data_IF_391963676818
#
_entry.id   IF_391963676818
#
_cell.length_a   1.000
_cell.length_b   1.000
_cell.length_c   1.000
_cell.angle_alpha   90.00
_cell.angle_beta   90.00
_cell.angle_gamma   90.00
#
_symmetry.space_group_name_H-M   'P 1'
#
loop_
_entity.id
_entity.type
_entity.pdbx_description
1 polymer ?
#
# COMPACT_ATOMS: atom_id res chain seq x y z
N UNK A 1 -56.39 42.62 32.64
CA UNK A 1 -55.33 43.17 32.46
C UNK A 1 -54.20 42.21 32.67
N UNK A 2 -53.18 42.12 32.14
CA UNK A 2 -51.72 41.01 32.28
C UNK A 2 -52.01 39.63 32.17
N UNK A 3 -51.49 39.42 30.43
CA UNK A 3 -50.70 37.92 30.47
C UNK A 3 -50.59 38.03 29.25
N UNK A 4 -49.21 39.70 29.02
CA UNK A 4 -48.40 39.47 27.99
C UNK A 4 -47.11 39.65 27.10
N UNK A 5 -46.69 38.86 28.38
CA UNK A 5 -44.85 38.70 28.66
C UNK A 5 -44.25 37.84 29.11
N UNK A 6 -44.99 36.66 28.33
CA UNK A 6 -44.54 35.41 28.49
C UNK A 6 -43.84 34.30 27.23
N UNK A 7 -44.53 35.12 26.24
CA UNK A 7 -44.15 34.62 24.94
C UNK A 7 -42.61 34.53 24.25
N UNK A 8 -41.58 35.63 24.48
CA UNK A 8 -40.82 36.19 23.27
C UNK A 8 -39.93 35.45 24.50
N UNK A 9 -39.23 34.56 25.41
CA UNK A 9 -38.33 33.08 26.09
C UNK A 9 -38.85 32.42 25.59
N UNK A 10 -39.72 31.91 24.72
CA UNK A 10 -39.34 30.29 24.23
C UNK A 10 -38.76 30.30 22.87
N UNK A 11 -38.19 31.30 21.99
CA UNK A 11 -38.31 31.66 20.80
C UNK A 11 -37.05 31.46 20.60
N UNK A 12 -35.91 31.69 21.86
CA UNK A 12 -34.30 32.14 21.69
C UNK A 12 -33.37 30.33 22.02
N UNK A 13 -34.16 29.62 22.41
CA UNK A 13 -33.44 28.29 22.67
C UNK A 13 -33.48 27.20 20.94
N UNK A 14 -34.01 27.43 20.07
CA UNK A 14 -33.67 26.93 18.82
C UNK A 14 -32.47 26.89 17.96
N UNK A 15 -31.64 27.41 18.60
CA UNK A 15 -30.68 27.83 17.48
C UNK A 15 -28.91 27.41 18.20
N UNK A 16 -28.98 25.99 18.85
CA UNK A 16 -27.90 25.86 19.36
C UNK A 16 -27.80 23.99 18.89
N UNK A 17 -28.38 24.19 17.75
CA UNK A 17 -28.21 22.99 16.92
C UNK A 17 -26.29 23.06 16.49
N UNK A 18 -25.71 23.17 17.09
CA UNK A 18 -24.02 23.14 16.85
C UNK A 18 -24.19 21.54 15.88
N UNK A 19 -23.33 21.52 14.84
CA UNK A 19 -23.32 21.04 13.92
C UNK A 19 -22.22 20.24 14.77
N UNK A 20 -22.18 18.85 15.59
CA UNK A 20 -21.00 18.02 15.86
C UNK A 20 -20.04 17.81 14.24
N UNK A 21 -19.59 18.67 13.65
CA UNK A 21 -19.16 17.81 12.65
C UNK A 21 -18.41 16.34 13.37
N UNK A 22 -18.76 15.07 13.23
CA UNK A 22 -17.99 14.22 13.83
C UNK A 22 -16.18 14.25 13.52
N UNK A 23 -15.62 14.70 14.09
CA UNK A 23 -14.36 15.03 13.84
C UNK A 23 -13.60 13.31 13.32
N UNK A 24 -13.62 12.62 12.19
CA UNK A 24 -13.18 11.39 12.09
C UNK A 24 -11.54 11.15 12.52
N UNK A 25 -11.12 10.34 13.34
CA UNK A 25 -9.67 10.62 13.79
C UNK A 25 -8.73 10.65 12.44
N UNK A 26 -8.50 11.68 12.60
CA UNK A 26 -7.51 11.43 11.48
C UNK A 26 -6.14 11.08 11.57
N UNK A 27 -6.18 9.49 11.11
CA UNK A 27 -4.96 8.71 11.08
C UNK A 27 -3.53 9.75 10.48
N UNK A 28 -2.88 9.74 11.09
CA UNK A 28 -1.87 10.74 10.87
C UNK A 28 -0.88 9.33 10.04
N UNK A 29 -0.99 9.95 8.82
CA UNK A 29 -0.40 9.14 7.12
C UNK A 29 0.62 8.73 7.54
N UNK A 30 0.99 7.29 7.22
CA UNK A 30 2.30 6.81 6.99
C UNK A 30 3.30 7.71 6.51
N UNK A 31 4.46 7.25 6.84
CA UNK A 31 5.69 8.66 5.92
C UNK A 31 6.18 7.89 4.80
N UNK A 32 5.65 6.43 4.25
CA UNK A 32 6.01 5.73 3.42
C UNK A 32 5.16 4.48 3.09
N UNK A 33 4.85 4.31 1.32
CA UNK A 33 4.15 3.29 1.28
C UNK A 33 5.24 2.56 -0.15
N UNK A 34 5.68 1.60 0.31
CA UNK A 34 6.63 1.19 -0.60
C UNK A 34 6.05 -0.24 -1.17
N UNK A 35 5.52 -0.20 -2.58
CA UNK A 35 5.55 -1.39 -2.58
C UNK A 35 6.69 -2.10 -3.45
N UNK A 36 7.29 -3.38 -3.12
CA UNK A 36 8.42 -4.78 -3.93
C UNK A 36 7.40 -5.66 -4.88
N UNK A 37 8.08 -5.54 -6.01
CA UNK A 37 7.34 -6.51 -6.86
C UNK A 37 8.15 -7.34 -7.18
N UNK A 38 7.72 -8.36 -6.79
CA UNK A 38 8.81 -9.77 -7.07
C UNK A 38 7.87 -10.71 -7.89
N UNK A 39 8.32 -9.99 -9.65
CA UNK A 39 8.01 -11.01 -10.87
C UNK A 39 9.00 -12.24 -11.13
N UNK A 40 9.13 -13.48 -10.12
CA UNK A 40 9.96 -14.55 -9.63
C UNK A 40 9.13 -15.75 -10.07
N UNK A 41 7.79 -16.05 -11.51
CA UNK A 41 7.43 -16.56 -11.69
C UNK A 41 8.81 -17.25 -13.21
N UNK A 42 10.03 -17.98 -12.32
CA UNK A 42 11.05 -18.64 -13.20
C UNK A 42 11.64 -19.01 -11.96
N UNK A 43 13.03 -19.10 -12.81
CA UNK A 43 14.46 -19.84 -12.19
C UNK A 43 14.45 -18.53 -10.79
N UNK A 44 14.10 -17.56 -10.37
CA UNK A 44 14.27 -16.78 -9.29
C UNK A 44 13.35 -17.31 -8.07
N UNK A 45 12.61 -17.70 -8.12
CA UNK A 45 11.38 -17.51 -7.19
C UNK A 45 11.97 -18.30 -6.16
N UNK A 46 13.32 -19.43 -5.65
CA UNK A 46 13.49 -19.32 -4.07
C UNK A 46 14.48 -18.14 -3.96
N UNK A 47 15.17 -16.99 -4.65
CA UNK A 47 15.13 -15.95 -4.28
C UNK A 47 14.52 -15.03 -3.83
N UNK A 48 13.32 -14.32 -4.43
CA UNK A 48 12.24 -13.68 -4.07
C UNK A 48 11.80 -14.69 -2.42
N UNK A 49 11.32 -15.80 -1.99
CA UNK A 49 11.27 -16.36 -1.11
C UNK A 49 11.94 -16.00 -0.10
N UNK A 50 13.40 -16.21 -0.05
CA UNK A 50 14.59 -15.61 0.68
C UNK A 50 14.48 -13.95 0.87
N UNK A 51 14.23 -13.07 -0.14
CA UNK A 51 14.42 -11.97 0.02
C UNK A 51 12.93 -11.48 0.88
N UNK A 52 12.05 -12.03 0.87
CA UNK A 52 10.53 -12.24 1.61
C UNK A 52 11.27 -12.21 2.97
N UNK A 53 12.03 -12.98 3.30
CA UNK A 53 12.19 -13.26 4.51
C UNK A 53 13.10 -12.68 4.88
N UNK A 54 14.03 -11.83 4.41
CA UNK A 54 14.63 -10.82 5.15
C UNK A 54 13.71 -9.29 5.22
N UNK A 55 12.52 -9.21 3.94
CA UNK A 55 11.69 -8.05 4.11
C UNK A 55 11.07 -8.21 5.62
N UNK A 56 10.87 -9.42 6.10
CA UNK A 56 10.39 -9.39 7.40
C UNK A 56 10.93 -9.74 8.62
N UNK A 57 12.61 -9.73 8.00
CA UNK A 57 13.67 -9.60 9.69
C UNK A 57 13.98 -7.49 9.65
N UNK A 58 13.61 -6.90 8.19
CA UNK A 58 13.84 -5.48 8.25
C UNK A 58 13.14 -4.69 9.03
N UNK A 59 11.72 -5.35 8.44
CA UNK A 59 10.56 -5.21 8.89
C UNK A 59 10.22 -4.43 10.47
N UNK A 60 10.73 -5.74 11.21
CA UNK A 60 10.54 -6.15 12.34
C UNK A 60 11.39 -5.11 13.03
N UNK A 61 12.26 -4.08 12.58
CA UNK A 61 13.18 -3.38 13.05
C UNK A 61 12.55 -1.75 12.81
N UNK A 62 11.46 -1.36 11.60
CA UNK A 62 11.10 -0.13 11.45
C UNK A 62 9.98 -0.04 12.38
N UNK A 63 9.92 1.26 13.01
CA UNK A 63 8.79 1.49 14.03
C UNK A 63 7.41 1.71 13.19
N UNK A 64 6.16 1.60 13.85
CA UNK A 64 5.31 1.66 14.28
C UNK A 64 4.97 2.85 13.10
N UNK A 65 3.61 3.33 12.32
CA UNK A 65 3.29 4.41 11.18
C UNK A 65 4.50 5.42 10.48
N UNK A 66 5.72 4.65 10.32
CA UNK A 66 6.49 4.79 9.49
C UNK A 66 6.23 4.34 7.93
N UNK A 67 5.80 2.87 8.05
CA UNK A 67 6.21 2.04 6.46
C UNK A 67 4.92 1.60 6.22
N UNK A 68 4.01 1.27 4.99
CA UNK A 68 3.39 0.43 4.46
C UNK A 68 4.46 -0.62 3.50
N UNK A 69 4.36 -1.10 4.04
CA UNK A 69 5.75 -2.26 3.25
C UNK A 69 4.43 -3.61 2.19
N UNK A 70 4.37 -2.92 1.11
CA UNK A 70 3.68 -4.17 0.66
C UNK A 70 4.45 -4.98 -0.45
N UNK A 71 4.20 -6.47 -0.33
CA UNK A 71 4.93 -7.39 -1.53
C UNK A 71 3.98 -8.11 -2.16
N UNK A 72 3.88 -7.67 -3.94
CA UNK A 72 3.81 -8.18 -4.86
C UNK A 72 4.69 -9.62 -5.02
N UNK A 73 4.25 -10.87 -4.95
CA UNK A 73 5.26 -11.92 -5.22
C UNK A 73 4.77 -12.95 -5.69
N UNK A 74 5.05 -13.55 -7.31
CA UNK A 74 5.03 -14.33 -7.97
C UNK A 74 5.53 -15.40 -8.35
N UNK A 75 5.42 -16.61 -7.67
CA UNK A 75 6.60 -17.76 -7.91
C UNK A 75 5.77 -18.93 -8.46
N UNK A 76 4.81 -18.72 -9.78
CA UNK A 76 4.54 -19.62 -10.43
C UNK A 76 3.44 -20.01 -9.86
N UNK A 77 2.30 -20.07 -9.00
CA UNK A 77 1.58 -20.96 -8.69
C UNK A 77 0.30 -20.00 -7.96
N UNK A 78 0.20 -18.99 -7.35
CA UNK A 78 -0.45 -18.55 -6.85
C UNK A 78 -0.12 -16.82 -6.01
N UNK A 79 -0.21 -15.95 -7.76
CA UNK A 79 0.30 -14.62 -7.01
C UNK A 79 -0.29 -13.64 -6.24
N UNK A 80 0.25 -12.90 -5.13
CA UNK A 80 -0.52 -12.34 -3.96
C UNK A 80 0.20 -11.10 -3.97
N UNK A 81 -0.80 -10.14 -3.39
CA UNK A 81 -0.08 -9.06 -2.86
C UNK A 81 -0.40 -8.88 -1.26
N UNK A 82 0.57 -8.63 -0.47
CA UNK A 82 0.86 -8.78 1.33
C UNK A 82 1.43 -7.78 1.63
N UNK A 83 0.99 -7.29 3.01
CA UNK A 83 1.26 -6.69 3.34
C UNK A 83 2.25 -6.48 4.96
N UNK A 84 3.55 -6.44 4.73
CA UNK A 84 3.90 -6.81 6.00
C UNK A 84 3.74 -6.08 7.08
N UNK A 85 2.74 -6.75 8.32
CA UNK A 85 2.66 -6.04 9.47
C UNK A 85 2.99 -6.55 10.50
N UNK A 86 3.32 -6.15 11.38
CA UNK A 86 3.90 -6.65 12.85
C UNK A 86 2.72 -6.47 13.99
N UNK A 87 2.20 -7.71 14.08
CA UNK A 87 1.19 -8.73 14.62
C UNK A 87 1.96 -9.42 16.10
N UNK A 88 1.45 -8.90 17.28
CA UNK A 88 2.05 -9.42 18.65
C UNK A 88 4.04 -9.94 18.64
N UNK A 89 4.06 -8.76 18.29
CA UNK A 89 5.72 -8.93 17.88
C UNK A 89 6.74 -9.53 17.04
N UNK A 90 5.61 -9.86 16.19
CA UNK A 90 6.07 -10.90 14.82
C UNK A 90 5.81 -10.19 13.81
N UNK A 91 6.43 -10.01 12.52
CA UNK A 91 6.04 -9.66 11.07
C UNK A 91 5.46 -10.91 10.64
N UNK A 92 4.01 -11.05 10.16
CA UNK A 92 3.36 -11.69 9.03
C UNK A 92 3.22 -11.09 7.67
N UNK A 93 2.48 -12.18 7.13
CA UNK A 93 1.65 -11.81 5.57
C UNK A 93 0.47 -11.36 5.71
N UNK A 94 -0.06 -9.83 5.86
CA UNK A 94 -1.39 -9.98 5.81
C UNK A 94 -1.74 -9.96 4.29
N UNK A 95 -2.09 -10.69 3.67
CA UNK A 95 -3.16 -10.78 2.36
C UNK A 95 -3.74 -10.24 2.52
N UNK A 96 -3.53 -8.86 0.99
CA UNK A 96 -4.31 -7.82 0.61
C UNK A 96 -4.95 -8.69 -0.35
N UNK A 97 -4.49 -8.98 -1.04
CA UNK A 97 -5.39 -9.62 -2.41
C UNK A 97 -4.36 -10.70 -3.10
N UNK A 98 -5.38 -11.67 -3.41
CA UNK A 98 -4.74 -13.29 -4.28
C UNK A 98 -5.31 -13.02 -5.88
N UNK A 99 -4.28 -13.02 -7.16
CA UNK A 99 -4.66 -13.64 -8.24
C UNK A 99 -4.38 -14.74 -8.83
N UNK A 100 -4.96 -14.56 -9.81
CA UNK A 100 -4.90 -15.60 -10.77
C UNK A 100 -3.93 -15.98 -11.44
N UNK A 101 -3.39 -17.40 -12.47
CA UNK A 101 -1.87 -17.25 -12.72
C UNK A 101 -1.84 -16.06 -13.81
N UNK A 102 -0.92 -15.67 -14.04
CA UNK A 102 -0.73 -14.18 -15.27
C UNK A 102 0.96 -14.39 -15.22
N UNK A 103 0.96 -13.05 -16.41
CA UNK A 103 1.98 -12.69 -16.88
C UNK A 103 2.73 -11.66 -16.27
N UNK A 104 3.25 -12.15 -14.93
CA UNK A 104 3.44 -10.75 -14.00
C UNK A 104 4.19 -9.27 -14.82
N UNK A 105 5.56 -9.66 -15.51
CA UNK A 105 5.58 -8.76 -16.29
C UNK A 105 4.46 -8.45 -17.77
N UNK A 106 3.67 -8.53 -17.49
CA UNK A 106 2.63 -8.28 -18.57
C UNK A 106 1.89 -6.55 -17.95
N UNK A 107 1.71 -5.75 -18.58
CA UNK A 107 1.36 -4.39 -18.64
C UNK A 107 -0.18 -4.17 -17.65
N UNK A 108 -0.60 -4.53 -17.91
CA UNK A 108 -2.37 -4.60 -17.74
C UNK A 108 -2.09 -5.14 -16.55
N UNK A 109 -1.49 -6.64 -16.11
CA UNK A 109 -1.14 -6.88 -14.93
C UNK A 109 -0.31 -6.12 -13.77
N UNK A 110 0.80 -5.55 -14.14
CA UNK A 110 1.34 -4.66 -13.45
C UNK A 110 0.96 -3.41 -13.04
N UNK A 111 -0.10 -2.67 -13.95
CA UNK A 111 -1.13 -1.65 -13.96
C UNK A 111 -2.23 -2.09 -12.56
N UNK A 112 -2.82 -3.17 -12.63
CA UNK A 112 -3.43 -3.63 -11.58
C UNK A 112 -3.04 -3.73 -9.89
N UNK A 113 -2.32 -4.41 -10.16
CA UNK A 113 -0.96 -4.41 -8.82
C UNK A 113 -0.99 -3.05 -8.26
N UNK A 114 -0.33 -2.07 -9.04
CA UNK A 114 0.42 -0.89 -8.85
C UNK A 114 -1.50 -0.17 -8.53
N UNK A 115 -2.52 -0.46 -8.88
CA UNK A 115 -3.95 0.36 -8.36
C UNK A 115 -3.98 0.09 -7.02
N UNK A 116 -4.09 -1.15 -7.20
CA UNK A 116 -4.15 -1.87 -5.58
C UNK A 116 -3.81 -1.24 -4.28
N UNK A 117 -2.23 -1.07 -4.66
CA UNK A 117 -1.49 -0.34 -3.72
C UNK A 117 -1.89 1.22 -3.63
N UNK A 118 -1.37 2.15 -4.73
CA UNK A 118 -1.32 3.40 -4.68
C UNK A 118 -2.59 4.09 -5.29
N UNK A 119 -3.54 3.46 -4.95
CA UNK A 119 -4.97 4.03 -5.52
C UNK A 119 -5.88 3.32 -4.30
N UNK A 120 -5.10 2.78 -3.19
CA UNK A 120 -6.39 2.42 -1.92
C UNK A 120 -6.11 3.15 -0.94
N UNK A 121 -6.88 3.73 -0.49
CA UNK A 121 -6.79 4.77 0.30
C UNK A 121 -6.29 4.08 2.04
N UNK A 122 -6.12 2.90 2.01
CA UNK A 122 -5.83 2.51 3.37
C UNK A 122 -4.16 2.76 3.39
N UNK A 123 -3.63 2.62 2.41
CA UNK A 123 -1.86 2.77 2.43
C UNK A 123 -1.94 4.16 1.87
N UNK A 124 -2.75 5.02 2.25
CA UNK A 124 -1.97 6.38 2.12
C UNK A 124 -0.79 7.06 2.86
N UNK A 125 0.30 7.60 1.93
CA UNK A 125 1.55 7.74 2.82
C UNK A 125 2.02 9.05 2.09
N UNK A 126 2.45 9.92 3.46
CA UNK A 126 3.30 11.20 2.63
C UNK A 126 4.24 11.04 1.37
N UNK A 127 4.97 9.75 1.26
CA UNK A 127 5.74 9.75 0.20
C UNK A 127 5.55 7.97 -0.69
N UNK A 128 5.89 8.10 -1.65
CA UNK A 128 5.73 6.12 -2.25
C UNK A 128 6.87 5.49 -2.73
N UNK A 129 7.44 4.68 -2.63
CA UNK A 129 8.53 3.66 -3.27
C UNK A 129 7.92 2.59 -4.24
N UNK A 130 8.56 2.43 -5.23
CA UNK A 130 8.63 1.10 -5.88
C UNK A 130 10.01 0.45 -6.33
N UNK A 131 10.26 -1.27 -6.15
CA UNK A 131 10.81 -1.70 -6.10
C UNK A 131 10.76 -2.69 -7.29
N UNK A 132 11.15 -2.71 -8.12
CA UNK A 132 10.76 -3.53 -9.47
C UNK A 132 11.99 -4.88 -9.36
N UNK A 133 11.09 -6.17 -8.98
CA UNK A 133 12.35 -7.30 -9.24
C UNK A 133 12.11 -8.15 -9.96
N UNK A 134 13.06 -8.83 -10.90
CA UNK A 134 13.10 -10.02 -11.43
C UNK A 134 14.41 -10.25 -11.87
N UNK A 135 14.59 -10.79 -13.17
CA UNK A 135 16.12 -11.01 -14.36
C UNK A 135 16.05 -9.47 -14.96
N UNK A 136 17.37 -8.73 -15.13
CA UNK A 136 17.55 -8.07 -15.55
C UNK A 136 18.81 -8.02 -16.66
N UNK A 137 19.07 -7.63 -17.94
CA UNK A 137 20.25 -7.78 -18.89
C UNK A 137 20.71 -7.05 -18.42
N UNK A 138 21.19 -6.31 -17.52
CA UNK A 138 21.68 -4.78 -17.33
C UNK A 138 21.48 -3.81 -18.10
N UNK A 139 22.86 -2.95 -18.26
CA UNK A 139 22.33 -1.97 -19.24
C UNK A 139 22.82 -2.66 -21.11
N UNK A 140 21.83 -3.22 -21.80
CA UNK A 140 22.00 -3.51 -22.93
C UNK A 140 21.65 -2.38 -24.13
N UNK A 141 22.34 -2.17 -25.14
CA UNK A 141 21.61 -0.97 -25.92
C UNK A 141 20.28 -1.90 -26.58
N UNK A 142 19.11 -0.87 -26.89
CA UNK A 142 18.18 -1.49 -27.20
C UNK A 142 18.23 -1.99 -28.65
N UNK A 143 17.66 -3.07 -28.89
CA UNK A 143 17.99 -3.97 -30.25
C UNK A 143 18.65 -4.90 -30.04
N UNK A 144 18.96 -5.17 -28.58
CA UNK A 144 20.05 -6.46 -28.47
C UNK A 144 19.90 -7.13 -27.58
N UNK A 145 18.64 -6.78 -26.71
CA UNK A 145 17.97 -7.75 -25.25
C UNK A 145 16.65 -8.35 -25.81
N UNK A 146 17.30 -9.41 -25.79
CA UNK A 146 16.21 -10.86 -25.68
C UNK A 146 15.21 -10.87 -24.51
N UNK A 147 15.26 -10.43 -23.67
CA UNK A 147 14.56 -10.65 -22.31
C UNK A 147 13.93 -9.18 -21.32
N UNK A 148 13.33 -9.22 -20.85
CA UNK A 148 12.16 -8.42 -20.13
C UNK A 148 13.10 -7.54 -19.44
N UNK A 149 13.01 -6.19 -19.17
CA UNK A 149 13.97 -5.23 -18.39
C UNK A 149 12.94 -5.07 -17.02
N UNK A 150 13.38 -4.81 -16.28
CA UNK A 150 13.46 -4.48 -15.01
C UNK A 150 13.92 -3.11 -14.24
N UNK A 151 13.85 -1.94 -13.51
CA UNK A 151 14.70 -1.02 -13.41
C UNK A 151 14.28 -0.95 -11.46
N UNK A 152 14.84 -0.21 -10.98
CA UNK A 152 14.50 0.70 -9.77
C UNK A 152 13.76 2.33 -10.07
N UNK A 153 12.44 2.34 -10.02
CA UNK A 153 12.20 3.35 -10.11
C UNK A 153 12.21 4.34 -8.68
N UNK A 154 12.52 4.99 -8.58
CA UNK A 154 12.29 6.16 -7.40
C UNK A 154 11.25 7.10 -7.69
N UNK A 155 9.97 6.94 -6.82
CA UNK A 155 8.84 8.39 -7.45
C UNK A 155 9.56 9.32 -5.83
N UNK A 156 10.05 10.51 -6.51
CA UNK A 156 10.35 11.17 -5.92
C UNK A 156 9.61 12.83 -5.65
N UNK A 157 8.41 13.43 -5.01
CA UNK A 157 8.09 14.27 -4.84
C UNK A 157 9.54 15.52 -4.75
#
# INVERSE_FOLDING_TARGET
MKHWFLFPLLLLSLLLTSCHKDDEPQTTPYKRTVLVYLAADNNLSSFALEDLAEMKEGMAQVSDGMLHLLVYIDTGSSPRLVELKKQNGQVVEDVVRTYDDRNSVGVDETREVFADVFSNPDFLAEGYGLIYWSHADGWIPYGQASTRWVGIIQIGR
#
